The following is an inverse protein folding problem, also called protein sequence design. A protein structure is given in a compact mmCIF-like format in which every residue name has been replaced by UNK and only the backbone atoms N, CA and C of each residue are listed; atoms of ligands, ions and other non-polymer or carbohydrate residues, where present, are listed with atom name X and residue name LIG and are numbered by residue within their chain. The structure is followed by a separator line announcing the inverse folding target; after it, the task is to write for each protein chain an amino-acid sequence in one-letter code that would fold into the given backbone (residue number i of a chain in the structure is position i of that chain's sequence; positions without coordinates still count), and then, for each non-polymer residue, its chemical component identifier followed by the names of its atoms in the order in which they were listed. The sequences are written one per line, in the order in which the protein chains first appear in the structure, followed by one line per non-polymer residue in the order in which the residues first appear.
data_IF_375384256266
#
_entry.id   IF_375384256266
#
_cell.length_a   1.000
_cell.length_b   1.000
_cell.length_c   1.000
_cell.angle_alpha   90.00
_cell.angle_beta   90.00
_cell.angle_gamma   90.00
#
_symmetry.space_group_name_H-M   'P 1'
#
loop_
_entity.id
_entity.type
_entity.pdbx_description
1 polymer ?
#
# COMPACT_ATOMS: atom_id res chain seq x y z
N UNK A 1 5.62 13.01 14.90
CA UNK A 1 6.58 12.35 13.62
C UNK A 1 8.02 12.18 14.45
N UNK A 2 8.03 10.47 15.02
CA UNK A 2 8.70 10.20 15.30
C UNK A 2 9.52 8.82 13.90
N UNK A 3 8.25 8.26 13.87
CA UNK A 3 9.01 6.80 12.57
C UNK A 3 9.24 7.84 11.40
N UNK A 4 8.64 8.74 11.15
CA UNK A 4 8.94 9.84 9.91
C UNK A 4 10.11 10.62 9.87
N UNK A 5 11.13 10.74 11.16
CA UNK A 5 11.88 11.01 11.36
C UNK A 5 13.54 10.45 11.90
N UNK A 6 13.29 8.95 12.07
CA UNK A 6 14.35 8.82 12.48
C UNK A 6 14.22 7.28 11.86
N UNK A 7 14.03 7.15 10.44
CA UNK A 7 13.76 6.17 9.26
C UNK A 7 14.36 6.13 8.53
N UNK A 8 14.56 6.31 7.51
CA UNK A 8 15.05 6.33 6.19
C UNK A 8 13.80 6.02 5.14
N UNK A 9 13.11 5.55 5.25
CA UNK A 9 11.69 4.97 4.59
C UNK A 9 10.84 6.40 4.85
N UNK A 10 10.63 6.60 6.19
CA UNK A 10 10.49 7.75 6.96
C UNK A 10 10.58 9.35 5.66
N UNK A 11 11.40 9.34 6.57
CA UNK A 11 12.53 10.22 5.53
C UNK A 11 12.24 10.96 4.08
N UNK A 12 12.90 9.14 3.22
CA UNK A 12 12.52 9.34 1.82
C UNK A 12 10.66 9.64 1.59
N UNK A 13 9.62 9.59 2.16
CA UNK A 13 8.22 9.85 2.32
C UNK A 13 7.99 11.10 2.62
N UNK A 14 8.45 11.61 3.43
CA UNK A 14 9.22 13.18 3.91
C UNK A 14 9.27 14.14 2.43
N UNK A 15 10.46 13.36 1.85
CA UNK A 15 10.93 14.31 0.82
C UNK A 15 9.84 14.40 -0.48
N UNK A 16 9.08 13.12 -0.83
CA UNK A 16 8.36 13.09 -1.67
C UNK A 16 7.05 14.20 -1.48
N UNK A 17 6.91 14.11 -0.44
CA UNK A 17 5.77 15.03 -0.32
C UNK A 17 6.26 16.68 0.44
N UNK A 18 7.89 16.95 -0.15
CA UNK A 18 8.23 18.28 0.07
C UNK A 18 8.60 18.41 -1.34
N UNK A 19 8.70 17.78 -2.00
CA UNK A 19 8.92 18.01 -3.47
C UNK A 19 8.21 18.87 -4.55
N UNK A 20 6.60 18.49 -4.05
CA UNK A 20 5.11 18.70 -4.88
C UNK A 20 5.19 18.23 -6.03
N UNK A 21 4.30 18.48 -7.16
CA UNK A 21 4.44 18.02 -8.12
C UNK A 21 4.98 18.75 -9.42
N UNK A 22 6.56 18.72 -9.00
CA UNK A 22 7.98 19.28 -10.03
C UNK A 22 7.10 18.17 -11.59
N UNK A 23 6.58 18.79 -12.30
CA UNK A 23 6.57 18.55 -13.89
C UNK A 23 8.10 18.60 -14.08
N UNK A 24 8.62 17.77 -13.93
CA UNK A 24 9.79 16.75 -15.14
C UNK A 24 10.87 16.77 -14.26
N UNK A 25 10.95 16.49 -13.25
CA UNK A 25 12.59 15.62 -12.36
C UNK A 25 11.95 14.55 -12.35
N UNK A 26 12.83 13.37 -12.69
CA UNK A 26 13.02 12.02 -12.68
C UNK A 26 13.43 11.64 -11.30
N UNK A 27 12.16 11.23 -10.83
CA UNK A 27 11.88 10.37 -9.48
C UNK A 27 12.42 9.28 -9.69
N UNK A 28 13.97 8.62 -9.39
CA UNK A 28 14.03 7.47 -9.81
C UNK A 28 13.99 6.68 -8.78
N UNK A 29 12.56 6.71 -7.58
CA UNK A 29 12.14 6.12 -6.77
C UNK A 29 10.70 6.67 -7.09
N UNK A 30 9.79 5.28 -7.81
CA UNK A 30 8.47 5.21 -7.64
C UNK A 30 7.95 5.70 -6.52
N UNK A 31 7.32 6.92 -6.44
CA UNK A 31 6.40 7.08 -5.41
C UNK A 31 5.49 6.17 -5.03
N UNK A 32 5.23 5.27 -5.61
CA UNK A 32 4.37 4.06 -4.92
C UNK A 32 5.08 3.04 -4.00
N UNK A 33 6.75 2.63 -4.56
CA UNK A 33 7.50 2.03 -4.11
C UNK A 33 8.11 2.22 -2.69
N UNK A 34 7.96 3.74 -2.64
CA UNK A 34 8.80 4.61 -1.18
C UNK A 34 7.79 4.36 -0.37
N UNK A 35 6.18 4.86 -0.79
CA UNK A 35 4.99 4.27 0.21
C UNK A 35 5.16 3.15 0.69
N UNK A 36 4.98 2.21 -0.64
CA UNK A 36 5.20 0.79 0.01
C UNK A 36 6.25 0.21 1.19
N UNK A 37 7.37 0.62 0.97
CA UNK A 37 8.15 0.90 1.71
C UNK A 37 8.18 0.75 2.93
N UNK A 38 7.55 2.25 3.20
CA UNK A 38 7.47 2.93 4.56
C UNK A 38 5.89 2.46 5.11
N UNK A 39 5.15 1.99 4.57
CA UNK A 39 3.84 1.06 5.12
C UNK A 39 4.59 -0.51 6.05
N UNK A 40 5.29 -0.80 4.67
CA UNK A 40 5.41 -2.18 5.68
C UNK A 40 6.66 -2.04 6.52
N UNK A 41 7.39 -0.92 7.18
CA UNK A 41 8.04 -0.49 8.15
C UNK A 41 6.99 -0.43 9.32
N UNK A 42 5.99 0.35 9.05
CA UNK A 42 5.14 0.43 9.70
C UNK A 42 4.01 -0.63 10.71
N UNK A 43 4.02 -2.01 9.49
CA UNK A 43 3.30 -2.71 9.54
C UNK A 43 4.51 -3.69 10.63
N UNK A 44 5.28 -3.59 10.98
CA UNK A 44 6.47 -4.21 11.50
C UNK A 44 7.26 -3.72 13.06
N UNK A 45 7.75 -4.57 13.74
CA UNK A 45 7.82 -4.38 14.90
C UNK A 45 9.06 -3.39 15.27
N UNK A 46 9.36 -2.28 16.13
CA UNK A 46 8.51 -1.95 16.88
C UNK A 46 7.46 -0.87 16.72
N UNK A 47 6.92 -0.48 15.95
CA UNK A 47 5.83 0.69 15.16
C UNK A 47 4.74 0.06 15.23
N UNK A 48 4.38 -1.57 14.26
CA UNK A 48 3.12 -1.92 14.98
C UNK A 48 2.42 -2.00 16.30
N UNK A 49 3.51 -2.23 17.17
CA UNK A 49 3.09 -2.40 18.58
C UNK A 49 2.68 -1.35 18.75
N UNK A 50 3.67 -0.02 18.52
CA UNK A 50 3.44 1.57 19.05
C UNK A 50 1.84 2.12 18.27
N UNK A 51 2.20 1.93 17.22
CA UNK A 51 0.22 1.90 16.46
C UNK A 51 -0.97 1.27 17.12
N UNK A 52 -1.04 -0.36 17.55
CA UNK A 52 -1.90 -1.16 17.80
C UNK A 52 -2.18 -0.12 19.66
N UNK A 53 -1.34 0.33 20.22
CA UNK A 53 -1.13 0.76 21.43
C UNK A 53 -1.85 2.00 21.46
N UNK A 54 -1.24 3.09 20.29
CA UNK A 54 -2.26 4.09 20.04
C UNK A 54 -3.35 4.18 19.80
N UNK A 55 -3.78 3.71 19.23
CA UNK A 55 -5.06 2.73 18.43
C UNK A 55 -6.54 3.10 19.52
N UNK A 56 -6.60 4.39 20.23
CA UNK A 56 -7.99 4.66 20.82
C UNK A 56 -9.05 4.50 20.46
N UNK A 57 -9.62 4.97 19.51
CA UNK A 57 -10.88 5.51 19.08
C UNK A 57 -10.96 4.60 17.35
N UNK A 58 -12.73 4.80 17.32
CA UNK A 58 -12.53 3.29 15.89
C UNK A 58 -12.27 3.88 14.80
N UNK A 59 -11.82 5.23 14.85
CA UNK A 59 -10.47 5.67 13.52
C UNK A 59 -9.50 4.91 13.47
N UNK A 60 -8.50 5.07 14.32
CA UNK A 60 -7.35 4.85 14.86
C UNK A 60 -6.94 3.56 14.21
N UNK A 61 -8.48 2.59 14.96
CA UNK A 61 -8.22 0.66 14.38
C UNK A 61 -8.45 0.50 13.57
N UNK A 62 -9.46 1.04 12.58
CA UNK A 62 -9.81 0.99 11.42
C UNK A 62 -8.56 1.32 10.71
N UNK A 63 -7.89 2.52 10.58
CA UNK A 63 -6.36 2.57 9.97
C UNK A 63 -5.22 1.53 10.41
N UNK A 64 -5.37 1.04 11.94
CA UNK A 64 -4.10 -0.03 12.10
C UNK A 64 -4.80 -1.17 11.24
N UNK A 65 -5.75 -1.21 11.36
CA UNK A 65 -6.30 -3.01 10.70
C UNK A 65 -6.12 -2.45 8.76
N UNK A 66 -6.71 -1.37 8.35
CA UNK A 66 -6.49 -0.71 6.82
C UNK A 66 -4.84 -0.86 6.29
N UNK A 67 -3.59 -0.29 7.42
CA UNK A 67 -2.27 -0.27 7.17
C UNK A 67 -1.96 -2.30 6.76
N UNK A 68 -2.30 -3.37 7.78
CA UNK A 68 -1.99 -4.23 7.99
C UNK A 68 -2.83 -5.20 6.42
N UNK A 69 -4.17 -4.64 6.33
CA UNK A 69 -4.48 -5.13 5.00
C UNK A 69 -3.63 -4.95 3.77
N UNK A 70 -3.13 -3.52 3.72
CA UNK A 70 -2.41 -2.83 2.45
C UNK A 70 -1.33 -3.77 2.46
N UNK A 71 -0.35 -3.63 3.51
CA UNK A 71 0.80 -4.49 3.43
C UNK A 71 0.62 -5.68 2.71
N UNK A 72 -0.44 -6.41 3.43
CA UNK A 72 -0.62 -8.05 3.37
C UNK A 72 -0.89 -8.54 1.53
N UNK A 73 -2.21 -7.64 1.92
CA UNK A 73 -2.86 -7.48 -0.01
C UNK A 73 -1.78 -7.46 -0.78
N UNK A 74 -0.81 -6.15 -0.80
CA UNK A 74 0.03 -5.47 -1.36
C UNK A 74 1.44 -6.27 -1.63
N UNK A 75 1.21 -7.22 -0.89
CA UNK A 75 2.53 -8.28 -1.14
C UNK A 75 2.18 -9.19 -1.49
N UNK A 76 1.01 -9.70 -1.72
CA UNK A 76 0.78 -11.02 -2.06
C UNK A 76 0.48 -10.70 -3.59
N UNK A 77 0.03 -9.27 -3.99
CA UNK A 77 0.08 -9.14 -5.02
C UNK A 77 0.99 -8.63 -6.06
N UNK A 78 2.13 -7.91 -5.53
CA UNK A 78 3.29 -8.18 -5.56
C UNK A 78 4.31 -9.06 -5.55
N UNK A 79 4.16 -10.43 -5.33
CA UNK A 79 5.13 -11.15 -4.98
C UNK A 79 4.53 -12.32 -6.57
N UNK A 80 3.22 -11.96 -7.13
CA UNK A 80 2.62 -12.60 -7.72
C UNK A 80 1.80 -14.27 -7.22
N UNK A 81 1.51 -14.33 -5.79
CA UNK A 81 0.88 -15.21 -5.47
C UNK A 81 -0.83 -15.63 -5.56
N UNK A 82 -1.14 -13.86 -5.96
CA UNK A 82 -2.70 -13.74 -6.64
C UNK A 82 -2.34 -14.15 -8.33
N UNK A 83 -2.58 -14.83 -8.89
CA UNK A 83 -2.56 -14.78 -10.64
C UNK A 83 -3.42 -13.86 -11.03
N UNK A 84 -3.13 -12.99 -11.74
CA UNK A 84 -4.18 -12.04 -12.76
C UNK A 84 -5.30 -12.50 -13.36
N UNK A 85 -4.87 -13.71 -13.77
CA UNK A 85 -5.68 -14.28 -15.15
C UNK A 85 -6.21 -16.12 -14.12
N UNK A 86 -7.68 -16.41 -13.63
CA UNK A 86 -7.75 -17.73 -12.73
C UNK A 86 -7.37 -19.11 -14.25
N UNK A 87 -6.86 -18.39 -15.71
CA UNK A 87 -6.68 -19.47 -16.28
C UNK A 87 -5.34 -18.65 -17.45
N UNK A 88 -4.38 -18.84 -17.27
CA UNK A 88 -3.58 -17.92 -17.88
C UNK A 88 -3.24 -18.48 -19.62
N UNK A 89 -3.49 -19.98 -19.95
CA UNK A 89 -3.19 -20.51 -20.89
C UNK A 89 -4.24 -20.09 -21.60
N UNK A 90 -5.42 -19.86 -20.79
CA UNK A 90 -6.83 -19.14 -21.65
C UNK A 90 -6.74 -17.64 -21.78
N UNK A 91 -6.06 -17.15 -20.80
CA UNK A 91 -6.10 -16.21 -20.88
C UNK A 91 -4.93 -15.55 -22.52
N UNK A 92 -3.95 -16.21 -22.81
CA UNK A 92 -2.92 -16.09 -23.51
C UNK A 92 -3.59 -16.29 -25.07
N UNK A 93 -5.00 -17.45 -25.16
CA UNK A 93 -5.11 -18.16 -26.30
C UNK A 93 -6.28 -16.48 -26.61
N UNK A 94 -7.28 -16.38 -25.60
CA UNK A 94 -8.04 -15.31 -25.57
C UNK A 94 -7.50 -14.00 -26.30
N UNK A 95 -6.35 -13.97 -25.76
CA UNK A 95 -5.23 -12.50 -26.35
C UNK A 95 -4.88 -12.61 -27.85
N UNK A 96 -4.39 -13.96 -28.38
CA UNK A 96 -4.03 -14.44 -29.71
C UNK A 96 -5.23 -14.09 -30.96
N UNK A 97 -6.46 -14.70 -30.22
CA UNK A 97 -7.38 -14.30 -30.63
C UNK A 97 -8.52 -13.06 -30.64
N UNK A 98 -7.51 -11.71 -30.01
CA UNK A 98 -7.99 -10.50 -30.16
C UNK A 98 -9.28 -10.39 -29.30
N UNK A 99 -9.46 -11.33 -28.33
CA UNK A 99 -10.54 -11.63 -27.45
C UNK A 99 -10.49 -10.61 -25.99
N UNK A 100 -10.78 -10.01 -25.29
CA UNK A 100 -10.03 -9.61 -23.88
C UNK A 100 -10.52 -10.67 -22.90
N UNK A 101 -9.30 -11.52 -21.80
CA UNK A 101 -9.42 -12.45 -21.03
C UNK A 101 -9.79 -11.70 -19.91
N UNK A 102 -10.64 -12.78 -19.43
CA UNK A 102 -11.65 -12.82 -18.26
C UNK A 102 -10.75 -12.46 -16.88
N UNK A 103 -10.18 -11.47 -15.90
CA UNK A 103 -9.34 -11.53 -14.75
C UNK A 103 -9.90 -12.59 -13.88
N UNK A 104 -8.95 -13.12 -13.13
CA UNK A 104 -9.14 -13.53 -11.89
C UNK A 104 -10.03 -12.73 -10.65
N UNK A 105 -10.89 -13.50 -10.38
CA UNK A 105 -12.16 -12.35 -9.31
C UNK A 105 -11.28 -11.97 -8.18
N UNK A 106 -9.80 -13.22 -7.81
CA UNK A 106 -9.66 -13.07 -6.34
C UNK A 106 -8.83 -11.68 -6.62
N UNK A 107 -7.81 -11.40 -7.92
CA UNK A 107 -7.16 -10.90 -8.38
C UNK A 107 -7.69 -9.02 -8.14
N UNK A 108 -8.77 -9.52 -9.29
CA UNK A 108 -9.53 -7.90 -9.01
C UNK A 108 -10.50 -7.39 -7.13
N UNK A 109 -10.47 -8.85 -6.54
CA UNK A 109 -10.62 -8.45 -5.45
C UNK A 109 -9.65 -8.02 -4.51
N UNK A 110 -8.68 -8.53 -4.76
CA UNK A 110 -7.19 -8.08 -3.87
C UNK A 110 -6.66 -6.63 -4.15
N UNK A 111 -7.03 -6.30 -5.72
CA UNK A 111 -7.07 -4.98 -5.68
C UNK A 111 -7.75 -3.99 -5.16
N UNK A 112 -8.70 -4.20 -5.56
CA UNK A 112 -9.77 -3.62 -4.72
C UNK A 112 -9.61 -3.35 -2.88
N UNK A 113 -9.17 -4.61 -2.48
CA UNK A 113 -8.46 -4.26 -0.91
C UNK A 113 -7.88 -3.76 -0.72
N UNK A 114 -6.48 -3.61 -1.64
CA UNK A 114 -5.77 -2.60 -1.24
C UNK A 114 -5.85 -0.90 -1.31
N UNK A 115 -6.75 -0.72 -2.85
CA UNK A 115 -7.54 0.97 -3.06
C UNK A 115 -7.78 0.89 -1.66
N UNK A 116 -9.25 -0.07 -1.02
CA UNK A 116 -9.78 0.84 0.13
C UNK A 116 -9.10 1.07 1.18
N UNK A 117 -7.93 -0.04 1.62
CA UNK A 117 -7.02 -0.17 2.86
C UNK A 117 -6.27 1.42 2.16
N UNK A 118 -5.47 1.50 1.35
CA UNK A 118 -4.91 3.08 0.84
C UNK A 118 -5.68 4.04 1.30
N UNK A 119 -7.38 4.36 0.76
CA UNK A 119 -7.93 5.58 1.13
C UNK A 119 -8.13 5.66 2.04
N UNK A 120 -8.82 4.56 3.61
CA UNK A 120 -8.85 4.45 4.84
C UNK A 120 -7.86 4.83 5.52
N UNK A 121 -6.17 4.30 5.42
CA UNK A 121 -5.23 5.15 5.78
C UNK A 121 -4.86 6.48 5.63
N UNK A 122 -5.30 7.20 4.20
CA UNK A 122 -5.06 8.47 4.08
C UNK A 122 -5.86 9.38 4.60
N UNK A 123 -7.00 8.88 5.01
CA UNK A 123 -8.23 9.70 5.36
C UNK A 123 -8.26 9.55 7.49
N UNK A 124 -7.24 8.50 7.46
CA UNK A 124 -7.25 8.28 9.33
C UNK A 124 -5.60 8.55 9.71
N UNK A 125 -5.04 8.90 9.14
CA UNK A 125 -3.63 9.70 9.05
C UNK A 125 -3.57 11.08 9.68
N UNK A 126 -4.27 11.91 9.44
CA UNK A 126 -4.45 12.78 10.73
C UNK A 126 -5.07 12.73 12.06
N UNK A 127 -5.50 11.47 12.01
CA UNK A 127 -6.25 11.29 13.72
C UNK A 127 -4.45 9.96 14.11
N UNK A 128 -3.92 10.19 13.45
CA UNK A 128 -2.41 9.03 13.88
C UNK A 128 -1.48 9.76 14.90
N UNK A 129 -1.15 9.46 16.18
CA UNK A 129 -0.26 10.05 17.29
C UNK A 129 0.95 9.77 17.24
N UNK A 130 0.97 8.30 16.77
CA UNK A 130 2.72 8.34 16.29
C UNK A 130 3.21 8.83 15.10
N UNK A 131 2.74 9.23 13.92
CA UNK A 131 2.95 9.85 12.55
C UNK A 131 2.82 11.53 13.39
N UNK A 132 2.73 12.08 14.15
CA UNK A 132 2.55 13.18 14.45
C UNK A 132 3.48 14.04 16.22
#
# INVERSE_FOLDING_TARGET
TRAVQTTSQGQAFAALTRQGPALGASADADSQQVWQAFTALLDSDPWKSEFEAAATDDASRHAVEALHTYVQVGQRLSSGAVPEYADEQQAQDDLKAGRVPAPNPEYEQAVADVADAHTALTQCMPHWPVLF
#
